data_IF_252300510738
#
_entry.id   IF_252300510738
#
_cell.length_a   1.000
_cell.length_b   1.000
_cell.length_c   1.000
_cell.angle_alpha   90.00
_cell.angle_beta   90.00
_cell.angle_gamma   90.00
#
_symmetry.space_group_name_H-M   'P 1'
#
loop_
_entity.id
_entity.type
_entity.pdbx_description
1 polymer ?
#
# COMPACT_ATOMS: atom_id res chain seq x y z
N UNK A 1 16.03 -25.16 -3.76
CA UNK A 1 15.44 -24.47 -2.86
C UNK A 1 15.27 -23.47 -3.39
N UNK A 2 13.73 -22.87 -3.26
CA UNK A 2 13.02 -21.85 -4.01
C UNK A 2 13.88 -20.15 -3.75
N UNK A 3 13.46 -19.15 -4.04
CA UNK A 3 14.14 -17.83 -4.14
C UNK A 3 13.92 -17.39 -2.52
N UNK A 4 14.63 -16.81 -2.03
CA UNK A 4 14.27 -16.32 -0.71
C UNK A 4 14.00 -14.66 -0.92
N UNK A 5 12.91 -13.89 -1.54
CA UNK A 5 12.96 -12.66 -1.73
C UNK A 5 12.25 -12.15 -0.57
N UNK A 6 13.40 -10.16 -0.45
CA UNK A 6 13.60 -9.90 1.01
C UNK A 6 12.25 -8.56 0.33
N UNK A 7 10.86 -8.24 1.48
CA UNK A 7 10.42 -7.38 0.92
C UNK A 7 10.01 -6.61 2.34
N UNK A 8 9.85 -5.19 2.16
CA UNK A 8 9.79 -3.80 2.92
C UNK A 8 8.76 -3.64 2.80
N UNK A 9 7.76 -3.86 3.88
CA UNK A 9 6.79 -3.51 4.47
C UNK A 9 6.68 -2.33 5.62
N UNK A 10 6.32 -0.93 4.72
CA UNK A 10 6.15 0.40 5.57
C UNK A 10 4.39 0.34 6.11
N UNK A 11 3.47 0.40 5.35
CA UNK A 11 2.22 0.66 5.29
C UNK A 11 0.89 -0.78 6.13
N UNK A 12 -0.30 -0.64 5.56
CA UNK A 12 -0.89 -1.47 5.82
C UNK A 12 -0.52 -3.23 5.73
N UNK A 13 0.30 -3.72 5.40
CA UNK A 13 1.15 -4.85 5.33
C UNK A 13 1.66 -5.32 6.73
N UNK A 14 2.35 -4.45 7.65
CA UNK A 14 3.14 -4.64 8.98
C UNK A 14 2.10 -5.26 9.74
N UNK A 15 3.13 -5.85 10.90
CA UNK A 15 2.10 -6.60 12.08
C UNK A 15 1.40 -5.55 12.89
N UNK A 16 -0.11 -6.01 12.89
CA UNK A 16 -1.31 -5.47 13.69
C UNK A 16 -1.68 -4.40 13.04
N UNK A 17 -1.72 -4.62 11.54
CA UNK A 17 -2.47 -3.51 10.40
C UNK A 17 -3.19 -4.61 9.26
N UNK A 18 -4.36 -3.84 9.17
CA UNK A 18 -5.46 -4.52 8.43
C UNK A 18 -4.99 -5.31 6.92
N UNK A 19 -4.10 -5.57 6.85
CA UNK A 19 -3.20 -6.40 5.79
C UNK A 19 -2.44 -7.35 5.93
N UNK A 20 -2.00 -7.16 7.35
CA UNK A 20 -0.87 -8.63 7.74
C UNK A 20 -1.31 -9.84 7.36
N UNK A 21 -2.32 -10.10 7.89
CA UNK A 21 -2.76 -11.64 7.85
C UNK A 21 -3.10 -12.57 6.92
N UNK A 22 -3.21 -11.27 5.95
CA UNK A 22 -3.42 -12.02 4.39
C UNK A 22 -2.28 -12.33 3.61
N UNK A 23 -1.08 -11.28 3.85
CA UNK A 23 -0.29 -10.92 3.02
C UNK A 23 1.66 -11.62 3.57
N UNK A 24 1.57 -11.60 4.77
CA UNK A 24 2.66 -11.09 5.66
C UNK A 24 2.95 -12.15 6.91
N UNK A 25 1.54 -12.99 7.20
CA UNK A 25 1.36 -13.67 8.47
C UNK A 25 2.39 -14.77 8.48
N UNK A 26 2.52 -15.69 7.53
CA UNK A 26 3.58 -16.51 7.84
C UNK A 26 4.90 -16.33 6.71
N UNK A 27 5.24 -14.69 7.01
CA UNK A 27 6.64 -14.70 6.33
C UNK A 27 8.16 -14.44 7.42
N UNK A 28 9.06 -14.43 7.13
CA UNK A 28 9.88 -14.68 8.11
C UNK A 28 10.29 -13.22 8.25
N UNK A 29 9.94 -12.64 9.57
CA UNK A 29 10.47 -11.36 9.81
C UNK A 29 11.45 -11.55 10.62
N UNK A 30 12.29 -10.40 9.64
CA UNK A 30 13.25 -9.80 10.21
C UNK A 30 14.11 -8.57 10.87
N UNK A 31 13.22 -7.74 10.87
CA UNK A 31 13.39 -6.91 11.89
C UNK A 31 12.81 -5.57 11.27
N UNK A 32 12.76 -4.30 12.55
CA UNK A 32 12.38 -3.02 11.96
C UNK A 32 13.92 -2.22 11.01
N UNK A 33 13.50 -1.68 9.87
CA UNK A 33 14.19 -0.92 8.82
C UNK A 33 13.78 -0.01 8.61
N UNK A 34 14.75 0.80 8.13
CA UNK A 34 14.45 2.56 7.87
C UNK A 34 14.92 2.85 6.06
N UNK A 35 14.37 3.43 5.00
CA UNK A 35 14.88 3.84 4.10
C UNK A 35 16.09 4.67 4.09
N UNK A 36 17.50 3.95 3.70
CA UNK A 36 18.63 4.95 3.36
C UNK A 36 18.22 5.93 3.04
N UNK A 37 17.98 6.08 1.79
CA UNK A 37 17.27 7.78 1.22
C UNK A 37 15.76 8.05 1.86
N UNK A 38 15.80 8.90 2.05
CA UNK A 38 14.49 9.37 1.97
C UNK A 38 13.07 9.64 0.80
N UNK A 39 11.81 9.25 1.46
CA UNK A 39 10.73 8.91 0.35
C UNK A 39 9.70 9.96 1.28
N UNK A 40 8.89 10.18 -0.35
CA UNK A 40 7.19 10.66 0.15
C UNK A 40 6.65 9.78 0.37
N UNK A 41 6.03 9.52 1.68
CA UNK A 41 5.30 8.44 1.75
C UNK A 41 4.11 9.59 2.70
N UNK A 42 2.93 9.45 2.19
CA UNK A 42 1.62 9.94 2.93
C UNK A 42 0.50 9.40 2.52
N UNK A 43 -0.65 9.42 3.09
CA UNK A 43 -2.03 9.06 3.35
C UNK A 43 -2.91 9.69 2.60
N UNK A 44 -3.42 8.73 1.30
CA UNK A 44 -4.40 9.44 0.28
C UNK A 44 -5.54 8.49 -0.29
N UNK A 45 -5.92 9.11 -1.08
CA UNK A 45 -7.11 8.05 -1.71
C UNK A 45 -8.50 8.52 -0.59
N UNK A 46 -9.38 7.60 -1.17
CA UNK A 46 -10.98 7.63 -0.59
C UNK A 46 -10.88 6.31 0.29
N UNK A 47 -10.02 5.80 0.32
CA UNK A 47 -9.68 4.43 1.41
C UNK A 47 -8.43 4.64 2.32
N UNK A 48 -8.01 6.03 2.56
CA UNK A 48 -6.83 6.31 3.45
C UNK A 48 -5.72 5.43 3.55
N UNK A 49 -5.00 5.12 2.32
CA UNK A 49 -4.14 4.00 1.83
C UNK A 49 -2.78 4.70 2.01
N UNK A 50 -2.06 4.17 2.89
CA UNK A 50 -0.69 4.66 2.88
C UNK A 50 -0.04 4.33 1.13
N UNK A 51 0.62 5.36 0.85
CA UNK A 51 1.43 5.43 -0.13
C UNK A 51 2.59 6.56 0.10
N UNK A 52 3.69 5.27 -0.73
CA UNK A 52 4.87 5.54 -1.22
C UNK A 52 5.22 6.29 -2.80
N UNK A 53 6.16 6.85 -2.55
CA UNK A 53 6.06 7.40 -4.34
C UNK A 53 8.21 7.15 -4.36
N UNK A 54 8.03 6.71 -5.56
CA UNK A 54 9.27 6.20 -6.17
C UNK A 54 10.07 7.30 -6.40
N UNK A 55 10.74 8.47 -5.19
CA UNK A 55 11.33 9.43 -5.69
C UNK A 55 12.48 9.59 -4.69
N UNK A 56 13.55 8.84 -4.93
CA UNK A 56 14.51 8.64 -3.63
C UNK A 56 15.49 10.17 -3.47
N UNK A 57 15.23 10.82 -2.32
CA UNK A 57 16.12 11.96 -1.90
C UNK A 57 14.84 13.23 -1.39
N UNK A 58 13.28 12.44 -1.29
CA UNK A 58 12.65 13.42 -1.34
C UNK A 58 11.98 13.53 -0.12
N UNK A 59 10.94 14.02 1.04
CA UNK A 59 10.59 13.26 2.11
C UNK A 59 11.56 12.96 3.27
N UNK A 60 10.69 11.60 3.87
CA UNK A 60 11.49 11.01 5.05
C UNK A 60 12.16 10.14 4.87
N UNK A 61 13.17 10.08 6.15
CA UNK A 61 13.36 7.78 6.10
C UNK A 61 12.09 7.54 6.59
N UNK A 62 11.78 6.76 5.85
CA UNK A 62 10.65 5.55 6.00
C UNK A 62 10.89 4.36 7.02
N UNK A 63 10.79 4.31 8.04
CA UNK A 63 10.46 3.02 8.90
C UNK A 63 9.26 2.17 8.69
N UNK A 64 9.93 0.93 8.71
CA UNK A 64 9.22 0.24 8.11
C UNK A 64 9.49 -1.57 9.23
N UNK A 65 8.92 -2.74 8.02
CA UNK A 65 9.77 -4.03 8.35
C UNK A 65 9.86 -5.28 7.48
N UNK A 66 10.71 -5.68 8.02
CA UNK A 66 11.55 -6.14 6.71
C UNK A 66 11.03 -7.76 6.43
N UNK A 67 10.74 -8.59 5.72
CA UNK A 67 10.33 -9.87 5.98
C UNK A 67 11.32 -10.02 4.53
N UNK A 68 11.80 -11.90 5.01
CA UNK A 68 11.97 -12.43 3.97
C UNK A 68 10.63 -13.78 3.54
N UNK A 69 10.09 -13.80 1.59
CA UNK A 69 8.98 -14.02 1.67
C UNK A 69 9.52 -15.08 0.57
N UNK A 70 9.10 -16.28 -0.10
CA UNK A 70 8.53 -16.65 -1.62
C UNK A 70 7.87 -16.35 -2.53
N UNK A 71 8.28 -16.84 -3.68
CA UNK A 71 7.23 -16.76 -5.04
C UNK A 71 6.10 -16.72 -4.98
N UNK A 72 5.76 -17.49 -3.99
CA UNK A 72 4.13 -17.82 -4.01
C UNK A 72 3.53 -16.85 -2.88
N UNK A 73 3.85 -16.31 -1.93
CA UNK A 73 3.32 -15.09 -1.49
C UNK A 73 3.86 -13.53 -1.67
N UNK A 74 4.88 -13.26 -2.35
CA UNK A 74 5.08 -12.51 -3.60
C UNK A 74 4.05 -11.71 -4.40
N UNK A 75 3.46 -13.21 -4.79
CA UNK A 75 2.52 -13.17 -6.23
C UNK A 75 1.24 -12.55 -5.16
N UNK A 76 0.66 -13.19 -4.04
CA UNK A 76 -0.28 -12.72 -3.61
C UNK A 76 -0.48 -11.42 -3.11
N UNK A 77 1.34 -10.87 -2.30
CA UNK A 77 0.99 -9.37 -2.40
C UNK A 77 1.06 -8.62 -3.38
N UNK A 78 1.65 -8.85 -4.65
CA UNK A 78 1.20 -8.11 -5.76
C UNK A 78 0.02 -7.83 -5.93
N UNK A 79 -0.84 -8.59 -6.01
CA UNK A 79 -2.62 -9.04 -5.99
C UNK A 79 -2.99 -8.12 -5.12
N UNK A 80 -2.51 -8.02 -3.90
CA UNK A 80 -3.47 -7.32 -2.82
C UNK A 80 -3.30 -5.63 -2.77
N UNK A 81 -1.63 -5.27 -3.66
CA UNK A 81 -1.19 -4.09 -3.59
C UNK A 81 -1.67 -3.37 -4.76
N UNK A 82 -2.26 -4.50 -6.22
CA UNK A 82 -2.99 -4.01 -7.18
C UNK A 82 -2.15 -4.01 -8.15
N UNK A 83 -0.50 -4.31 -8.23
CA UNK A 83 0.39 -4.57 -9.39
C UNK A 83 -0.32 -5.40 -10.69
N UNK A 84 -0.01 -4.46 -11.82
CA UNK A 84 -0.21 -4.77 -12.82
C UNK A 84 -1.53 -3.79 -13.40
N UNK A 85 -1.91 -2.48 -12.22
CA UNK A 85 -2.53 -1.81 -12.47
C UNK A 85 -2.14 0.00 -12.59
N UNK A 86 -2.52 0.81 -13.56
CA UNK A 86 -1.77 1.82 -13.61
C UNK A 86 -1.84 2.59 -12.66
N UNK A 87 -0.18 2.82 -12.26
CA UNK A 87 1.01 3.53 -11.17
C UNK A 87 0.47 2.62 -10.21
N UNK A 88 0.44 1.69 -10.18
CA UNK A 88 0.88 0.34 -9.27
C UNK A 88 2.01 -0.18 -9.41
N UNK A 89 3.46 -0.33 -8.51
CA UNK A 89 4.58 -1.02 -9.20
C UNK A 89 5.36 -1.40 -8.07
N UNK A 90 6.13 -1.77 -7.74
CA UNK A 90 7.35 -2.42 -7.11
C UNK A 90 8.92 -1.86 -7.19
N UNK A 91 9.29 -1.37 -6.33
CA UNK A 91 11.23 -1.23 -6.57
C UNK A 91 11.88 -1.66 -5.65
N UNK A 92 13.01 -1.81 -6.41
CA UNK A 92 14.47 -2.12 -5.17
C UNK A 92 14.80 -0.88 -4.31
N UNK A 93 14.70 -0.88 -2.97
CA UNK A 93 14.83 -0.03 -2.21
C UNK A 93 16.31 -0.16 -1.74
N UNK A 94 17.18 0.41 -0.68
CA UNK A 94 18.44 0.49 -0.03
C UNK A 94 17.71 0.68 1.51
N UNK A 95 18.20 -0.25 2.43
CA UNK A 95 17.57 -0.30 3.82
C UNK A 95 18.73 -0.04 5.01
N UNK A 96 18.65 0.18 6.23
CA UNK A 96 19.38 -0.17 7.08
C UNK A 96 18.74 -0.58 8.32
N UNK A 97 18.94 -1.69 9.18
CA UNK A 97 18.33 -1.55 10.68
C UNK A 97 18.51 -0.78 11.45
N UNK A 98 17.12 -0.72 12.03
CA UNK A 98 17.12 0.38 13.19
C UNK A 98 17.97 0.27 14.49
N UNK A 99 18.39 -1.29 15.26
CA UNK A 99 19.18 -1.61 15.62
C UNK A 99 20.49 -1.49 15.40
N UNK A 100 21.05 -1.22 14.40
CA UNK A 100 22.63 -1.15 13.78
C UNK A 100 22.23 -2.66 13.19
N UNK A 101 23.63 -2.53 12.24
CA UNK A 101 23.63 -4.13 11.55
C UNK A 101 23.80 -3.72 10.32
N UNK A 102 24.25 -4.78 8.79
CA UNK A 102 24.38 -4.67 7.66
C UNK A 102 23.38 -3.89 6.67
N UNK A 103 23.72 -3.13 6.03
CA UNK A 103 22.43 -2.52 5.20
C UNK A 103 21.84 -3.61 3.89
N UNK A 104 20.56 -3.77 3.39
CA UNK A 104 20.49 -4.97 2.37
C UNK A 104 18.99 -3.78 1.47
N UNK A 105 19.34 -4.66 0.19
CA UNK A 105 18.48 -4.14 -0.83
C UNK A 105 16.74 -5.02 -0.64
N UNK A 106 16.05 -4.59 -0.62
CA UNK A 106 14.63 -5.38 -0.68
C UNK A 106 13.66 -4.79 -1.34
N UNK A 107 12.69 -5.38 -1.80
CA UNK A 107 11.40 -4.94 -2.83
C UNK A 107 10.26 -4.33 -1.89
N UNK A 108 10.07 -3.14 -1.88
CA UNK A 108 8.95 -1.72 -1.47
C UNK A 108 7.93 -2.01 -2.81
N UNK A 109 6.64 -1.67 -2.44
CA UNK A 109 5.20 -1.20 -3.17
C UNK A 109 5.26 0.25 -3.09
N UNK A 110 5.42 0.89 -4.86
CA UNK A 110 5.24 2.22 -4.64
C UNK A 110 4.20 2.72 -5.69
N UNK A 111 3.15 3.47 -5.45
CA UNK A 111 1.91 3.93 -6.29
C UNK A 111 2.82 5.44 -6.96
N UNK A 112 2.36 5.73 -7.95
CA UNK A 112 2.03 6.71 -8.89
C UNK A 112 1.38 8.28 -8.00
N UNK A 113 1.85 9.53 -7.92
CA UNK A 113 1.13 10.74 -7.13
C UNK A 113 -0.03 10.94 -8.15
N UNK A 114 -0.77 10.35 -8.73
CA UNK A 114 -1.82 10.41 -9.75
C UNK A 114 -2.64 9.73 -8.97
N UNK A 115 -2.51 8.80 -8.49
CA UNK A 115 -3.39 8.05 -7.20
C UNK A 115 -3.51 8.76 -5.76
N UNK A 116 -2.79 9.50 -5.78
CA UNK A 116 -2.91 10.49 -4.43
C UNK A 116 -4.07 11.84 -3.98
N UNK A 117 -5.28 11.09 -4.78
CA UNK A 117 -6.50 11.77 -4.28
C UNK A 117 -7.57 11.75 -3.48
N UNK A 118 -7.72 11.90 -2.74
CA UNK A 118 -7.15 13.23 -2.36
C UNK A 118 -6.52 12.94 -1.29
N UNK A 119 -5.52 13.76 -1.12
CA UNK A 119 -4.37 13.40 0.22
C UNK A 119 -5.03 13.97 1.42
N UNK A 120 -4.33 12.95 2.67
CA UNK A 120 -5.07 13.42 3.93
C UNK A 120 -3.57 13.51 4.85
N UNK A 121 -3.16 13.32 4.57
CA UNK A 121 -1.22 14.21 5.41
C UNK A 121 -0.21 14.86 4.72
N UNK A 122 0.63 15.20 5.28
CA UNK A 122 1.93 15.63 5.15
C UNK A 122 2.76 13.99 5.12
N UNK A 123 4.11 13.95 4.24
CA UNK A 123 5.00 13.14 4.35
C UNK A 123 5.37 12.62 5.66
N UNK A 124 5.53 11.40 5.52
CA UNK A 124 5.55 10.84 7.52
C UNK A 124 6.91 9.67 7.47
N UNK A 125 7.37 9.84 7.87
CA UNK A 125 8.43 8.55 8.60
C UNK A 125 8.14 7.66 8.60
N UNK A 126 6.68 7.14 9.84
CA UNK A 126 5.98 5.93 9.90
C UNK A 126 4.53 6.07 9.57
N UNK A 127 3.97 4.80 9.52
CA UNK A 127 2.60 4.32 9.09
C UNK A 127 2.14 4.71 10.88
N UNK A 128 0.80 5.09 11.08
CA UNK A 128 0.11 4.65 12.13
C UNK A 128 -1.34 4.91 12.18
N UNK A 129 -1.92 5.27 10.95
CA UNK A 129 -3.07 5.51 10.91
C UNK A 129 -4.19 4.22 10.57
N UNK A 130 -4.95 4.35 10.96
CA UNK A 130 -5.98 3.19 11.58
C UNK A 130 -7.64 3.52 10.79
N UNK A 131 -7.36 4.38 9.60
CA UNK A 131 -8.57 4.78 9.08
C UNK A 131 -8.94 4.26 7.96
N UNK A 132 -7.50 3.37 7.46
CA UNK A 132 -7.58 2.28 6.32
C UNK A 132 -8.81 1.30 5.84
N UNK A 133 -9.49 1.53 4.67
CA UNK A 133 -10.67 0.95 4.54
C UNK A 133 -10.05 -0.35 3.41
N UNK A 134 -10.06 -1.42 4.13
CA UNK A 134 -9.29 -2.76 3.23
C UNK A 134 -10.62 -3.46 2.47
N UNK A 135 -9.90 -3.38 0.88
CA UNK A 135 -10.93 -4.34 0.36
C UNK A 135 -12.36 -4.89 0.34
N UNK A 136 -12.55 -5.24 1.02
CA UNK A 136 -14.19 -6.24 2.03
C UNK A 136 -14.72 -5.19 2.34
N UNK A 137 -14.11 -4.38 2.87
CA UNK A 137 -15.05 -3.04 3.24
C UNK A 137 -15.29 -1.96 2.27
N UNK A 138 -15.16 -2.24 1.05
CA UNK A 138 -15.25 -1.59 0.23
C UNK A 138 -16.42 -1.62 -0.53
N UNK A 139 -17.68 -0.65 0.30
CA UNK A 139 -18.85 -0.66 -0.70
C UNK A 139 -18.66 0.12 -2.00
N UNK A 140 -18.55 -0.71 -3.25
CA UNK A 140 -19.14 0.17 -4.59
C UNK A 140 -19.96 0.85 -4.85
N UNK A 141 -20.41 2.04 -4.22
CA UNK A 141 -21.26 2.87 -4.56
C UNK A 141 -21.32 3.36 -6.24
N UNK A 142 -21.72 1.86 -7.22
CA UNK A 142 -22.38 1.95 -8.53
C UNK A 142 -23.17 3.61 -8.47
N UNK A 143 -22.21 4.55 -9.18
CA UNK A 143 -22.72 5.71 -9.82
C UNK A 143 -23.95 5.11 -10.44
N UNK A 144 -25.34 5.54 -10.06
CA UNK A 144 -26.29 6.12 -10.15
C UNK A 144 -26.75 5.19 -11.64
N UNK A 145 -27.50 3.97 -11.09
CA UNK A 145 -28.92 4.17 -11.59
C UNK A 145 -30.11 4.66 -11.42
N UNK A 146 -30.16 6.37 -11.84
CA UNK A 146 -31.45 6.80 -11.05
C UNK A 146 -32.80 6.03 -11.37
N UNK A 147 -33.46 6.26 -10.09
CA UNK A 147 -34.90 5.76 -10.05
C UNK A 147 -35.94 7.35 -10.23
N UNK A 148 -35.82 7.45 -11.47
CA UNK A 148 -37.16 9.27 -11.90
C UNK A 148 -36.76 9.03 -13.10
N UNK A 149 -38.40 9.06 -13.78
CA UNK A 149 -39.46 8.99 -13.42
C UNK A 149 -40.80 8.42 -14.34
N UNK A 150 -41.64 7.37 -14.28
CA UNK A 150 -42.31 6.86 -14.79
C UNK A 150 -43.62 7.79 -14.86
N UNK A 151 -44.07 8.62 -15.67
CA UNK A 151 -45.44 9.78 -15.32
C UNK A 151 -46.27 8.77 -15.94
N UNK A 152 -47.16 8.52 -15.70
CA UNK A 152 -48.38 7.80 -15.69
C UNK A 152 -48.95 9.50 -15.65
N UNK A 153 -49.11 9.91 -17.03
CA UNK A 153 -49.85 10.96 -18.14
C UNK A 153 -50.17 11.61 -19.21
N UNK A 154 -50.15 10.74 -19.94
CA UNK A 154 -49.69 11.21 -21.75
C UNK A 154 -50.87 10.21 -22.65
N UNK A 155 -51.82 9.99 -22.05
CA UNK A 155 -52.49 9.01 -23.47
C UNK A 155 -54.03 9.89 -22.66
N UNK A 156 -54.41 10.89 -23.05
CA UNK A 156 -55.98 11.04 -23.57
C UNK A 156 -56.12 12.97 -24.39
N UNK A 157 -55.70 12.68 -25.06
CA UNK A 157 -56.51 14.00 -26.04
C UNK A 157 -55.41 14.28 -27.25
#
# INVERSE_FOLDING_TARGET
>A
MPAVIRLFAFGTLKKGFALHERGLDRADYRGLFKTRKPYPMLIAGRWFAPMMFDEPGNGTAVKGELYEVHDRTLRNLDLLESIGKPGHFRGLIELEPVAGGNPCIAFAYFKSRSLAKPVHSGYLSMYNDRRFIPPEQRIERTQGQNPGTYSKDAWLR
#
